data_IF_091326080638
#
_entry.id   IF_091326080638
#
_cell.length_a   1.000
_cell.length_b   1.000
_cell.length_c   1.000
_cell.angle_alpha   90.00
_cell.angle_beta   90.00
_cell.angle_gamma   90.00
#
_symmetry.space_group_name_H-M   'P 1'
#
loop_
_entity.id
_entity.type
_entity.pdbx_description
1 polymer ?
#
# COMPACT_ATOMS: atom_id res chain seq x y z
N UNK A 1 -0.04 -32.02 20.17
CA UNK A 1 -0.42 -30.68 20.82
C UNK A 1 -0.42 -29.47 19.12
N UNK A 2 -1.97 -29.41 18.70
CA UNK A 2 -1.64 -28.50 17.86
C UNK A 2 -1.22 -26.71 18.28
N UNK A 3 -0.55 -25.77 17.97
CA UNK A 3 -0.74 -25.31 18.50
C UNK A 3 -1.88 -23.99 17.52
N UNK A 4 -2.08 -23.46 18.68
CA UNK A 4 -3.85 -22.86 18.13
C UNK A 4 -2.78 -21.22 17.72
N UNK A 5 -2.47 -21.55 17.00
CA UNK A 5 -1.51 -20.23 15.88
C UNK A 5 -3.06 -19.34 16.20
N UNK A 6 -2.59 -18.08 16.88
CA UNK A 6 -3.68 -16.82 17.00
C UNK A 6 -4.11 -16.22 15.28
N UNK A 7 -5.36 -16.53 14.76
CA UNK A 7 -5.72 -16.48 13.23
C UNK A 7 -5.75 -14.77 13.29
N UNK A 8 -4.31 -14.46 12.67
CA UNK A 8 -4.24 -12.83 12.54
C UNK A 8 -4.47 -12.54 11.00
N UNK A 9 -5.69 -11.86 10.94
CA UNK A 9 -5.86 -11.48 9.32
C UNK A 9 -5.66 -10.38 9.16
N UNK A 10 -5.41 -9.87 8.20
CA UNK A 10 -5.39 -8.18 7.48
C UNK A 10 -6.21 -7.91 6.45
N UNK A 11 -6.82 -6.76 6.99
CA UNK A 11 -8.02 -6.31 5.62
C UNK A 11 -7.64 -4.86 4.71
N UNK A 12 -7.32 -4.88 3.75
CA UNK A 12 -7.09 -3.19 3.14
C UNK A 12 -8.45 -3.13 3.34
N UNK A 13 -8.80 -1.31 4.08
CA UNK A 13 -10.10 -0.80 3.50
C UNK A 13 -10.31 0.59 3.17
N UNK A 14 -8.97 0.45 3.41
CA UNK A 14 -8.89 2.11 2.31
C UNK A 14 -7.74 2.81 1.74
N UNK A 15 -7.20 3.14 0.50
CA UNK A 15 -6.31 3.18 0.04
C UNK A 15 -6.52 4.75 -1.21
N UNK A 16 -5.33 5.12 -0.85
CA UNK A 16 -5.32 7.08 -1.25
C UNK A 16 -3.80 7.57 -1.36
N UNK A 17 -3.51 8.30 -2.88
CA UNK A 17 -2.69 8.87 -2.78
C UNK A 17 -2.26 10.07 -2.09
N UNK A 18 -1.52 10.29 -0.92
CA UNK A 18 -1.41 11.40 0.03
C UNK A 18 -0.41 12.77 -0.62
N UNK A 19 0.28 11.98 -1.46
CA UNK A 19 1.33 12.89 -2.37
C UNK A 19 2.10 13.14 -4.01
N UNK A 20 2.12 13.19 -4.33
CA UNK A 20 3.44 12.88 -5.61
C UNK A 20 4.08 14.60 -6.12
N UNK A 21 5.12 13.57 -6.86
CA UNK A 21 5.52 15.04 -7.57
C UNK A 21 6.71 13.90 -8.65
N UNK A 22 7.25 15.06 -9.04
CA UNK A 22 8.21 14.47 -10.08
C UNK A 22 9.81 13.91 -9.78
N UNK A 23 10.04 13.25 -9.84
CA UNK A 23 11.25 12.12 -9.65
C UNK A 23 12.30 13.38 -9.78
N UNK A 24 13.02 14.07 -8.70
CA UNK A 24 14.43 15.10 -8.83
C UNK A 24 15.28 14.14 -9.51
N UNK A 25 15.69 13.31 -10.30
CA UNK A 25 17.12 12.96 -10.36
C UNK A 25 16.68 11.92 -11.68
N UNK A 26 15.22 11.36 -12.26
CA UNK A 26 14.93 9.97 -12.82
C UNK A 26 13.87 11.00 -13.67
N UNK A 27 14.11 10.96 -15.03
CA UNK A 27 13.06 11.91 -16.28
C UNK A 27 12.30 10.73 -16.42
N UNK A 28 10.91 11.17 -16.31
CA UNK A 28 9.88 10.23 -16.65
C UNK A 28 9.11 9.38 -15.20
N UNK A 29 9.81 9.79 -14.33
CA UNK A 29 9.07 8.79 -12.82
C UNK A 29 8.46 9.91 -11.80
N UNK A 30 7.77 9.64 -11.40
CA UNK A 30 6.75 10.29 -10.37
C UNK A 30 7.07 9.46 -8.64
N UNK A 31 7.55 9.91 -8.05
CA UNK A 31 7.14 9.87 -6.49
C UNK A 31 6.48 10.12 -5.50
N UNK A 32 6.03 9.59 -4.02
CA UNK A 32 5.12 10.43 -3.53
C UNK A 32 5.08 9.11 -2.85
N UNK A 33 3.81 9.42 -1.53
CA UNK A 33 3.29 8.15 -0.53
C UNK A 33 1.64 8.44 -1.03
N UNK A 34 1.58 6.81 -0.61
CA UNK A 34 0.01 6.12 -0.39
C UNK A 34 -0.34 6.06 0.92
N UNK A 35 -1.46 6.38 1.24
CA UNK A 35 -1.89 6.15 2.89
C UNK A 35 -3.11 4.98 1.97
N UNK A 36 -2.57 3.76 3.51
CA UNK A 36 -3.12 2.66 3.33
C UNK A 36 -3.89 2.55 4.54
N UNK A 37 -4.82 1.92 4.84
CA UNK A 37 -5.59 2.07 5.76
C UNK A 37 -6.09 0.43 5.95
N UNK A 38 -5.03 -0.50 7.37
CA UNK A 38 -5.32 -1.85 7.47
C UNK A 38 -6.05 -2.28 8.62
N UNK A 39 -7.42 -2.75 8.47
CA UNK A 39 -7.96 -4.01 9.52
C UNK A 39 -7.25 -5.14 10.21
N UNK A 40 -6.53 -4.88 11.05
CA UNK A 40 -6.28 -6.02 11.89
C UNK A 40 -7.22 -7.18 12.55
N UNK A 41 -7.39 -7.93 12.61
CA UNK A 41 -8.28 -9.17 13.35
C UNK A 41 -7.49 -10.02 14.04
N UNK A 42 -6.91 -9.86 15.55
CA UNK A 42 -6.42 -10.74 16.52
C UNK A 42 -6.92 -10.90 17.52
N UNK A 43 -7.01 -12.50 17.83
CA UNK A 43 -7.79 -13.17 19.45
C UNK A 43 -9.48 -11.73 19.35
N UNK A 44 -9.87 -12.12 18.16
CA UNK A 44 -11.16 -11.29 18.15
C UNK A 44 -10.99 -9.99 18.65
N UNK A 45 -9.74 -9.06 18.57
CA UNK A 45 -9.99 -7.75 18.62
C UNK A 45 -10.03 -6.98 17.09
N UNK A 46 -10.41 -5.95 16.76
CA UNK A 46 -10.13 -5.81 15.68
C UNK A 46 -8.97 -4.18 16.10
N UNK A 47 -7.61 -4.00 15.15
CA UNK A 47 -6.81 -2.59 15.57
C UNK A 47 -6.42 -2.31 14.16
N UNK A 48 -6.93 -1.02 13.92
CA UNK A 48 -7.14 0.33 12.72
C UNK A 48 -5.33 0.55 12.53
N UNK A 49 -4.95 -0.16 11.61
CA UNK A 49 -3.62 0.88 10.95
C UNK A 49 -3.32 1.67 10.66
N UNK A 50 -2.87 2.60 10.44
CA UNK A 50 -2.49 3.43 9.62
C UNK A 50 -1.14 4.07 8.81
N UNK A 51 -1.12 3.49 7.36
CA UNK A 51 0.86 2.82 6.81
C UNK A 51 1.03 4.37 5.33
N UNK A 52 1.93 4.96 5.47
CA UNK A 52 2.27 5.91 4.99
C UNK A 52 3.48 5.60 3.73
N UNK A 53 3.37 4.60 2.94
CA UNK A 53 3.69 3.87 1.61
C UNK A 53 4.62 4.61 0.84
N UNK A 54 5.72 4.93 1.31
CA UNK A 54 6.75 5.55 0.07
C UNK A 54 6.55 4.60 -1.27
N UNK A 55 6.36 5.80 -2.65
CA UNK A 55 6.33 4.60 -3.79
C UNK A 55 6.56 5.63 -4.94
N UNK A 56 6.73 4.58 -6.24
CA UNK A 56 7.46 5.32 -7.44
C UNK A 56 7.22 4.42 -8.58
N UNK A 57 6.47 5.43 -9.66
CA UNK A 57 6.04 4.68 -10.95
C UNK A 57 6.73 5.39 -12.18
N UNK A 58 7.20 4.50 -13.23
CA UNK A 58 7.36 5.18 -13.85
C UNK A 58 6.14 5.65 -14.91
N UNK A 59 6.27 6.72 -15.65
CA UNK A 59 5.27 7.85 -16.11
C UNK A 59 5.45 7.74 -17.59
N UNK A 60 4.61 7.28 -18.53
CA UNK A 60 4.48 7.40 -20.22
C UNK A 60 4.23 9.06 -20.21
N UNK A 61 4.95 9.87 -21.19
CA UNK A 61 4.41 11.03 -21.49
C UNK A 61 2.87 10.99 -21.97
N UNK A 62 2.65 12.14 -21.34
CA UNK A 62 0.73 12.43 -21.56
C UNK A 62 -0.18 11.61 -20.90
N UNK A 63 0.58 10.50 -19.58
CA UNK A 63 -0.07 10.30 -18.56
C UNK A 63 -0.71 11.36 -17.98
N UNK A 64 -2.37 11.01 -17.53
CA UNK A 64 -3.05 11.55 -16.99
C UNK A 64 -2.63 11.65 -15.74
N UNK A 65 -3.63 12.58 -14.94
CA UNK A 65 -2.83 12.65 -13.36
C UNK A 65 -3.58 11.54 -12.72
N UNK A 66 -5.26 10.92 -13.29
CA UNK A 66 -5.31 9.67 -12.66
C UNK A 66 -5.04 8.86 -12.99
N UNK A 67 -4.05 8.77 -14.31
CA UNK A 67 -3.24 7.30 -14.57
C UNK A 67 -1.98 6.95 -13.44
N UNK A 68 -1.72 8.45 -13.07
CA UNK A 68 -0.27 8.78 -12.20
C UNK A 68 -0.88 7.83 -10.92
N UNK A 69 -1.90 8.55 -10.59
CA UNK A 69 -2.66 8.34 -8.79
C UNK A 69 -2.98 6.66 -8.84
N UNK A 70 -3.10 5.98 -10.21
CA UNK A 70 -3.80 5.00 -10.40
C UNK A 70 -2.46 3.93 -10.15
N UNK A 71 -1.26 4.41 -11.11
CA UNK A 71 -0.03 3.70 -11.15
C UNK A 71 0.71 3.43 -9.35
N UNK A 72 1.12 4.63 -8.76
CA UNK A 72 1.06 4.56 -7.40
C UNK A 72 0.48 3.87 -6.26
N UNK A 73 -0.91 4.13 -6.66
CA UNK A 73 -1.48 2.81 -5.92
C UNK A 73 -1.23 1.66 -6.23
N UNK A 74 -1.15 1.21 -7.36
CA UNK A 74 -1.07 -0.02 -7.45
C UNK A 74 0.13 -0.73 -7.23
N UNK A 75 0.98 0.25 -7.28
CA UNK A 75 2.31 0.07 -6.44
C UNK A 75 2.69 -0.31 -4.85
N UNK A 76 1.42 0.26 -4.33
CA UNK A 76 0.99 0.34 -2.76
C UNK A 76 0.52 -0.72 -2.19
N UNK A 77 -0.45 -1.33 -3.30
CA UNK A 77 -1.57 -2.24 -3.47
C UNK A 77 -0.38 -3.87 -3.26
N UNK A 78 0.36 -4.02 -4.13
CA UNK A 78 1.78 -4.83 -4.36
C UNK A 78 2.52 -4.80 -3.40
N UNK A 79 2.54 -3.82 -2.52
CA UNK A 79 3.38 -3.73 -1.26
C UNK A 79 2.64 -4.65 0.07
N UNK A 80 1.30 -4.14 0.04
CA UNK A 80 0.59 -4.25 1.04
C UNK A 80 0.48 -6.04 0.87
N UNK A 81 -0.01 -6.23 -0.38
CA UNK A 81 -0.31 -7.98 -0.47
C UNK A 81 0.76 -8.48 0.18
N UNK A 82 2.10 -8.30 -0.03
CA UNK A 82 3.42 -9.22 0.11
C UNK A 82 3.11 -8.61 1.75
N UNK A 83 3.36 -7.92 2.52
CA UNK A 83 3.13 -7.86 3.98
C UNK A 83 2.02 -7.97 4.42
N UNK A 84 1.25 -8.46 4.06
CA UNK A 84 -0.44 -9.40 4.59
C UNK A 84 0.67 -11.02 4.12
N UNK A 85 0.66 -11.24 3.28
CA UNK A 85 1.23 -12.79 3.22
C UNK A 85 2.39 -12.69 3.62
N UNK A 86 3.44 -11.89 4.40
CA UNK A 86 4.36 -12.21 5.61
C UNK A 86 4.25 -11.90 7.02
N UNK A 87 3.09 -11.52 6.91
CA UNK A 87 2.41 -10.85 8.45
C UNK A 87 0.75 -12.22 8.92
N UNK A 88 0.51 -12.32 7.69
CA UNK A 88 -0.98 -13.61 8.16
C UNK A 88 -0.49 -14.58 7.67
N UNK A 89 0.88 -15.63 7.61
CA UNK A 89 1.47 -16.66 7.10
C UNK A 89 1.37 -17.65 8.52
#
# INVERSE_FOLDING_TARGET
MARLGTEMSFALIDISVSDKQAHPRLKDRTTGHVRAVLAEQQDGREQVHELAIPVWADIPPGSSNEDIDMALMLKAASIIARLKATLGG
#
